data_IF_462836928308
#
_entry.id   IF_462836928308
#
_cell.length_a   1.000
_cell.length_b   1.000
_cell.length_c   1.000
_cell.angle_alpha   90.00
_cell.angle_beta   90.00
_cell.angle_gamma   90.00
#
_symmetry.space_group_name_H-M   'P 1'
#
loop_
_entity.id
_entity.type
_entity.pdbx_description
1 polymer ?
#
# COMPACT_ATOMS: atom_id res chain seq x y z
N UNK A 1 5.89 17.58 -10.99
CA UNK A 1 5.28 17.10 -9.93
C UNK A 1 4.89 16.10 -10.16
N UNK A 2 5.07 14.57 -9.80
CA UNK A 2 4.49 13.14 -9.62
C UNK A 2 3.12 13.20 -10.18
N UNK A 3 2.40 12.80 -10.57
CA UNK A 3 1.22 12.74 -10.69
C UNK A 3 0.50 11.25 -10.05
N UNK A 4 -0.23 11.15 -9.33
CA UNK A 4 -0.24 10.40 -8.62
C UNK A 4 -1.12 9.10 -9.33
N UNK A 5 -1.07 7.88 -8.99
CA UNK A 5 -1.37 6.68 -9.27
C UNK A 5 -2.57 6.70 -10.02
N UNK A 6 -3.27 6.71 -11.11
CA UNK A 6 -4.54 6.72 -11.79
C UNK A 6 -5.45 8.02 -11.47
N UNK A 7 -4.80 8.83 -11.14
CA UNK A 7 -5.14 10.60 -10.69
C UNK A 7 -6.69 10.56 -11.61
N UNK A 8 -6.63 10.59 -12.44
CA UNK A 8 -8.42 10.87 -13.70
C UNK A 8 -9.41 9.95 -13.36
N UNK A 9 -8.60 8.68 -13.56
CA UNK A 9 -10.12 7.94 -12.84
C UNK A 9 -10.42 7.62 -11.68
N UNK A 10 -9.68 8.05 -10.66
CA UNK A 10 -10.09 8.37 -9.20
C UNK A 10 -11.13 9.93 -9.12
N UNK A 11 -10.60 10.14 -10.22
CA UNK A 11 -11.75 12.09 -9.94
C UNK A 11 -12.99 11.43 -10.92
N UNK A 12 -12.59 10.53 -11.83
CA UNK A 12 -13.80 10.18 -12.54
C UNK A 12 -14.87 9.40 -11.75
N UNK A 13 -14.32 8.59 -11.46
CA UNK A 13 -15.29 7.24 -10.57
C UNK A 13 -15.63 8.04 -9.13
N UNK A 14 -14.91 8.96 -8.71
CA UNK A 14 -15.56 9.09 -7.34
C UNK A 14 -16.70 10.04 -6.97
N UNK A 15 -16.54 10.44 -8.30
CA UNK A 15 -18.20 11.66 -8.94
C UNK A 15 -18.52 12.68 -7.87
N UNK A 16 -17.07 13.61 -7.85
CA UNK A 16 -17.38 13.93 -6.55
C UNK A 16 -17.98 15.48 -6.41
N UNK A 17 -18.89 15.88 -5.28
CA UNK A 17 -19.90 16.72 -5.44
C UNK A 17 -19.33 17.97 -4.66
N UNK A 18 -19.86 18.83 -4.73
CA UNK A 18 -19.01 20.41 -3.74
C UNK A 18 -19.60 20.03 -2.58
N UNK A 19 -18.55 20.33 -1.28
CA UNK A 19 -18.91 19.81 -0.54
C UNK A 19 -18.27 18.45 0.08
N UNK A 20 -17.88 17.30 -0.71
CA UNK A 20 -17.85 16.46 -0.21
C UNK A 20 -16.73 16.16 0.67
N UNK A 21 -17.00 15.44 1.56
CA UNK A 21 -16.38 14.85 2.76
C UNK A 21 -15.05 13.89 2.20
N UNK A 22 -13.86 13.73 2.17
CA UNK A 22 -13.09 12.51 1.22
C UNK A 22 -12.30 12.32 2.40
N UNK A 23 -12.22 10.63 2.68
CA UNK A 23 -10.91 10.28 3.05
C UNK A 23 -9.58 9.67 2.40
N UNK A 24 -8.23 10.10 2.08
CA UNK A 24 -7.61 9.20 1.84
C UNK A 24 -6.70 8.56 2.80
N UNK A 25 -7.21 7.17 2.86
CA UNK A 25 -6.87 6.29 3.82
C UNK A 25 -5.24 5.98 3.75
N UNK A 26 -4.55 6.70 2.49
CA UNK A 26 -3.06 6.16 2.14
C UNK A 26 -2.58 7.43 1.64
N UNK A 27 -2.65 8.41 2.81
CA UNK A 27 -2.45 9.92 2.56
C UNK A 27 -0.85 9.93 1.94
N UNK A 28 0.41 9.39 2.16
CA UNK A 28 1.45 9.40 1.79
C UNK A 28 2.05 10.79 1.42
N UNK A 29 2.40 10.84 0.05
CA UNK A 29 3.13 12.37 0.14
C UNK A 29 2.11 13.46 -0.37
N UNK A 30 0.61 13.19 -0.31
CA UNK A 30 -0.79 13.58 -0.20
C UNK A 30 -0.87 13.72 -1.91
N UNK A 31 -0.50 12.98 -2.78
CA UNK A 31 -0.58 13.48 -4.87
C UNK A 31 -1.80 13.15 -4.77
N UNK A 32 -2.97 12.15 -4.59
CA UNK A 32 -4.31 12.15 -4.63
C UNK A 32 -5.01 13.90 -3.94
N UNK A 33 -5.09 13.36 -3.17
CA UNK A 33 -5.12 14.31 -1.89
C UNK A 33 -5.33 16.19 -2.68
N UNK A 34 -4.20 16.95 -3.13
CA UNK A 34 -3.83 17.81 -3.53
C UNK A 34 -3.85 18.01 -4.91
N UNK A 35 -4.17 16.76 -5.46
CA UNK A 35 -4.52 16.91 -7.23
C UNK A 35 -6.36 17.48 -7.22
N UNK A 36 -6.85 16.71 -5.89
CA UNK A 36 -8.33 16.77 -5.99
C UNK A 36 -8.95 17.90 -5.14
N UNK A 37 -8.12 18.79 -4.11
CA UNK A 37 -8.21 20.27 -3.55
C UNK A 37 -7.93 21.19 -4.55
N UNK A 38 -7.09 20.55 -5.86
CA UNK A 38 -6.24 22.00 -6.67
C UNK A 38 -8.05 22.21 -7.94
N UNK A 39 -8.86 20.78 -7.87
CA UNK A 39 -9.81 20.75 -9.01
C UNK A 39 -11.06 21.46 -8.39
N UNK A 40 -11.52 20.79 -6.95
CA UNK A 40 -12.47 20.98 -6.03
C UNK A 40 -12.07 21.68 -4.97
N UNK A 41 -12.20 23.33 -4.98
CA UNK A 41 -11.87 23.69 -3.82
C UNK A 41 -12.71 23.67 -2.41
N UNK A 42 -14.20 22.85 -2.46
CA UNK A 42 -14.87 22.97 -1.92
C UNK A 42 -15.03 21.69 -0.91
N UNK A 43 -14.63 20.54 -1.06
CA UNK A 43 -14.22 19.63 -0.46
C UNK A 43 -13.94 19.70 0.69
N UNK A 44 -13.78 19.17 1.48
CA UNK A 44 -12.54 18.52 2.86
C UNK A 44 -12.29 17.17 2.15
N UNK A 45 -10.61 17.12 3.31
CA UNK A 45 -10.15 15.94 3.22
C UNK A 45 -9.49 15.34 4.65
N UNK A 46 -9.77 14.63 4.66
CA UNK A 46 -9.49 14.30 5.93
C UNK A 46 -8.34 12.53 5.80
N UNK A 47 -6.65 12.91 5.54
CA UNK A 47 -5.27 12.12 5.18
C UNK A 47 -5.25 11.04 6.21
N UNK A 48 -5.07 9.86 6.67
CA UNK A 48 -4.64 8.94 6.81
C UNK A 48 -2.87 8.53 6.43
N UNK A 49 -2.48 9.01 7.24
CA UNK A 49 -0.89 7.70 7.18
C UNK A 49 0.07 7.31 8.50
N UNK A 50 0.41 5.97 7.88
CA UNK A 50 0.66 5.29 9.26
C UNK A 50 2.29 5.58 9.35
N UNK A 51 3.27 5.68 8.20
CA UNK A 51 4.50 6.11 8.61
C UNK A 51 4.49 7.24 9.45
N UNK A 52 5.10 7.37 10.52
CA UNK A 52 5.12 8.80 11.29
C UNK A 52 6.46 10.14 10.75
N UNK A 53 6.89 9.30 9.69
CA UNK A 53 7.91 10.25 9.04
C UNK A 53 7.53 10.60 7.36
N UNK A 54 6.71 10.15 6.95
CA UNK A 54 6.05 10.51 6.04
C UNK A 54 4.47 10.98 6.53
N UNK A 55 4.44 11.05 7.74
CA UNK A 55 3.32 11.96 8.19
C UNK A 55 3.80 13.54 8.57
N UNK A 56 4.91 13.29 9.25
CA UNK A 56 5.53 15.06 9.25
C UNK A 56 5.78 15.88 8.12
N UNK A 57 6.21 15.02 7.01
CA UNK A 57 5.94 15.62 5.75
C UNK A 57 5.47 16.63 5.29
N UNK A 58 4.10 15.09 5.25
CA UNK A 58 2.49 15.56 4.48
C UNK A 58 2.04 16.36 5.54
N UNK A 59 2.56 16.71 6.54
CA UNK A 59 1.56 17.52 7.68
C UNK A 59 2.53 19.03 7.17
N UNK A 60 3.36 19.16 7.09
CA UNK A 60 4.38 20.34 7.12
C UNK A 60 4.23 21.01 5.36
N UNK A 61 3.55 19.85 4.58
CA UNK A 61 3.07 20.30 2.94
C UNK A 61 1.87 20.63 3.09
N UNK A 62 1.09 20.15 3.97
CA UNK A 62 -0.28 21.11 4.05
C UNK A 62 -0.22 22.48 4.35
N UNK A 63 0.63 22.42 5.83
CA UNK A 63 0.64 23.92 6.64
C UNK A 63 1.42 25.14 5.14
N UNK A 64 2.48 24.11 4.70
CA UNK A 64 3.04 25.48 3.46
C UNK A 64 2.14 25.44 2.53
N UNK A 65 0.60 25.30 1.85
CA UNK A 65 0.21 25.11 1.13
C UNK A 65 -1.33 26.04 1.15
N UNK A 66 -1.25 26.16 2.67
CA UNK A 66 -2.07 27.24 3.23
C UNK A 66 -3.65 26.64 3.00
N UNK A 67 -3.53 24.42 3.22
CA UNK A 67 -4.88 24.16 2.79
C UNK A 67 -5.16 23.54 4.70
N UNK A 68 -4.56 23.74 5.55
CA UNK A 68 -5.22 23.11 6.75
C UNK A 68 -6.34 23.48 7.11
N UNK A 69 -7.46 24.52 6.44
CA UNK A 69 -9.06 24.49 6.90
C UNK A 69 -9.81 23.06 6.08
N UNK A 70 -8.89 22.86 4.75
CA UNK A 70 -9.17 21.61 4.11
C UNK A 70 -8.93 20.73 4.27
N UNK A 71 -7.74 20.38 4.64
CA UNK A 71 -7.07 18.70 4.73
C UNK A 71 -6.40 18.98 5.86
N UNK A 72 -6.87 18.07 7.13
CA UNK A 72 -6.33 17.62 8.02
C UNK A 72 -5.71 16.19 7.74
N UNK A 73 -4.31 15.82 8.20
CA UNK A 73 -3.87 14.71 8.66
C UNK A 73 -3.54 13.92 9.64
N UNK A 74 -3.94 12.43 9.98
CA UNK A 74 -3.95 12.05 11.26
C UNK A 74 -3.11 10.69 10.92
N UNK A 75 -1.76 10.82 12.05
CA UNK A 75 -0.81 9.37 12.08
C UNK A 75 -1.68 8.70 12.83
N UNK A 76 -2.27 7.69 11.67
CA UNK A 76 -2.80 6.19 12.31
C UNK A 76 -2.77 5.78 11.38
N UNK A 77 -3.41 4.21 11.50
CA UNK A 77 -4.02 3.14 10.73
C UNK A 77 -4.98 3.25 9.95
N UNK A 78 -5.63 2.92 8.71
CA UNK A 78 -6.47 3.13 8.20
C UNK A 78 -7.23 1.82 8.89
N UNK A 79 -6.86 0.97 9.52
CA UNK A 79 -7.40 -0.46 10.06
C UNK A 79 -8.35 0.46 10.92
N UNK A 80 -8.04 1.69 11.84
CA UNK A 80 -8.38 2.44 12.90
C UNK A 80 -9.69 3.32 12.42
N UNK A 81 -10.11 3.67 10.85
CA UNK A 81 -11.09 4.14 10.32
C UNK A 81 -12.47 4.37 10.93
N UNK A 82 -13.18 3.88 12.01
CA UNK A 82 -14.19 4.26 12.83
C UNK A 82 -13.84 4.99 13.40
N UNK A 83 -12.94 5.06 13.98
CA UNK A 83 -12.85 5.78 15.41
C UNK A 83 -11.77 7.05 14.72
N UNK A 84 -11.31 6.74 13.62
CA UNK A 84 -10.74 8.12 12.95
C UNK A 84 -11.82 9.28 12.93
N UNK A 85 -12.94 8.36 12.22
CA UNK A 85 -13.98 9.13 12.25
C UNK A 85 -14.77 9.81 12.84
N UNK A 86 -15.12 8.99 14.04
CA UNK A 86 -15.82 9.71 14.95
C UNK A 86 -15.11 10.64 15.86
N UNK A 87 -13.72 10.76 15.61
CA UNK A 87 -13.08 11.66 16.74
C UNK A 87 -12.91 13.17 15.61
N UNK A 88 -12.95 12.81 14.70
CA UNK A 88 -12.77 13.94 13.79
C UNK A 88 -14.38 14.20 13.36
N UNK A 89 -15.17 13.78 13.96
CA UNK A 89 -16.78 14.36 13.19
C UNK A 89 -16.72 14.26 11.73
N UNK A 90 -16.23 13.46 11.09
CA UNK A 90 -15.78 12.91 9.27
C UNK A 90 -16.38 12.02 8.75
N UNK A 91 -17.76 11.72 8.71
CA UNK A 91 -18.62 11.01 7.89
C UNK A 91 -18.18 11.37 6.08
N UNK A 92 -17.34 10.29 5.54
CA UNK A 92 -16.93 10.59 4.59
C UNK A 92 -18.02 10.09 3.06
N UNK A 93 -18.05 11.17 2.42
CA UNK A 93 -18.74 10.64 0.60
C UNK A 93 -17.40 9.99 0.03
N UNK A 94 -16.37 9.96 -0.14
CA UNK A 94 -15.64 9.54 -0.59
C UNK A 94 -14.50 8.65 -0.34
N UNK A 95 -13.99 7.46 -0.08
CA UNK A 95 -13.08 7.11 0.25
C UNK A 95 -11.80 6.42 -0.64
N UNK A 96 -10.38 6.60 -0.61
CA UNK A 96 -9.19 6.28 -1.75
C UNK A 96 -8.47 5.47 -0.53
N UNK A 97 -8.15 4.01 -0.84
CA UNK A 97 -6.95 3.73 -1.00
C UNK A 97 -6.06 3.28 -1.76
N UNK A 98 -4.82 3.90 -1.98
CA UNK A 98 -3.65 3.52 -3.09
C UNK A 98 -2.80 2.98 -2.17
N UNK A 99 -2.89 1.74 -2.21
CA UNK A 99 -1.97 0.54 -1.46
C UNK A 99 -0.63 0.29 -1.80
N UNK A 100 0.34 0.15 -0.71
CA UNK A 100 1.44 -0.44 -1.31
C UNK A 100 2.85 0.79 -0.59
N UNK A 101 3.71 0.92 -1.39
CA UNK A 101 4.65 1.58 -0.87
C UNK A 101 4.52 3.28 -1.48
N UNK A 102 5.01 3.82 -0.82
CA UNK A 102 5.07 5.50 -1.05
C UNK A 102 6.85 5.63 -1.87
N UNK A 103 6.44 6.48 -2.69
CA UNK A 103 7.72 7.04 -3.09
C UNK A 103 8.80 7.20 -2.26
N UNK A 104 8.39 8.21 -1.46
CA UNK A 104 8.95 8.41 -0.32
C UNK A 104 9.90 7.50 0.51
N UNK A 105 8.91 5.94 0.60
CA UNK A 105 9.73 4.85 1.68
C UNK A 105 10.98 4.37 0.41
N UNK A 106 10.43 4.27 -0.96
CA UNK A 106 11.73 4.05 -1.42
C UNK A 106 13.15 4.99 -1.89
N UNK A 107 12.74 6.37 -1.82
CA UNK A 107 13.54 7.45 -2.09
C UNK A 107 13.89 7.64 -1.06
N UNK A 108 13.55 8.00 0.02
CA UNK A 108 14.33 8.47 1.44
C UNK A 108 14.10 8.08 2.47
N UNK A 109 13.74 6.48 2.86
CA UNK A 109 13.23 6.40 4.43
C UNK A 109 14.58 5.42 4.59
N UNK A 110 15.44 5.30 3.82
CA UNK A 110 16.62 3.93 4.55
C UNK A 110 16.19 2.98 5.05
N UNK A 111 14.69 2.30 4.88
CA UNK A 111 14.19 1.62 5.75
C UNK A 111 14.32 -0.26 4.92
N UNK A 112 14.88 -0.07 3.97
CA UNK A 112 15.18 -1.43 2.99
C UNK A 112 14.08 -1.56 2.11
N UNK A 113 13.07 -0.72 1.54
CA UNK A 113 11.87 -1.16 0.83
C UNK A 113 12.25 -1.45 -0.20
N UNK A 114 13.73 -0.79 -1.09
CA UNK A 114 14.20 -0.53 -2.25
C UNK A 114 15.13 -1.56 -1.63
N UNK A 115 15.62 -2.52 -3.52
CA UNK A 115 16.70 -3.32 -3.05
C UNK A 115 17.86 -2.81 -4.12
N UNK A 116 17.47 -1.24 -4.71
CA UNK A 116 18.50 -1.01 -5.45
C UNK A 116 19.32 -0.17 -5.03
N UNK A 117 19.51 0.43 -3.48
CA UNK A 117 20.44 1.00 -2.78
C UNK A 117 20.67 -0.01 -1.70
N UNK A 118 21.77 0.23 -0.83
CA UNK A 118 22.15 -0.76 0.08
C UNK A 118 21.64 -0.30 1.27
N UNK A 119 20.71 -0.35 2.22
CA UNK A 119 19.89 0.05 3.05
C UNK A 119 19.84 -1.00 4.23
N UNK A 120 19.63 -0.58 5.48
CA UNK A 120 19.21 -1.79 6.51
C UNK A 120 17.91 -1.87 6.31
N UNK A 121 18.09 -3.77 6.32
CA UNK A 121 16.91 -4.76 6.04
C UNK A 121 15.67 -4.38 7.42
N UNK A 122 14.92 -3.28 7.18
CA UNK A 122 13.45 -3.05 8.29
C UNK A 122 12.73 -3.58 7.84
N UNK A 123 12.22 -2.70 6.35
CA UNK A 123 10.99 -2.42 6.21
C UNK A 123 9.59 -2.45 6.92
N UNK A 124 9.41 -1.98 8.04
CA UNK A 124 8.58 -1.47 8.80
C UNK A 124 8.25 -0.33 7.83
N UNK A 125 6.69 0.24 8.13
CA UNK A 125 6.11 1.20 8.02
C UNK A 125 6.18 2.38 8.85
N UNK A 126 5.72 1.49 10.13
CA UNK A 126 5.67 2.51 11.60
C UNK A 126 6.47 1.68 12.37
N UNK A 127 7.74 2.13 12.55
CA UNK A 127 8.79 1.31 14.00
C UNK A 127 8.40 1.55 15.62
N UNK A 128 6.92 2.28 15.52
CA UNK A 128 6.43 2.75 17.01
C UNK A 128 5.50 1.54 17.19
N UNK A 129 4.85 0.95 16.31
CA UNK A 129 3.38 -0.10 16.82
C UNK A 129 4.16 -1.45 16.02
N UNK A 130 5.16 -1.61 15.01
CA UNK A 130 5.38 -2.79 15.17
C UNK A 130 7.32 -2.88 15.51
N UNK A 131 7.90 -3.89 15.99
CA UNK A 131 8.98 -4.23 16.68
C UNK A 131 9.67 -5.39 15.64
N UNK A 132 8.97 -6.11 14.68
CA UNK A 132 9.44 -7.05 14.16
C UNK A 132 10.15 -6.38 12.70
N UNK A 133 11.45 -6.54 12.25
CA UNK A 133 11.83 -5.41 11.17
C UNK A 133 12.41 -6.82 9.83
N UNK A 134 12.26 -6.91 9.06
CA UNK A 134 12.85 -7.98 7.93
C UNK A 134 13.57 -8.44 8.36
N UNK A 135 14.78 -8.14 8.56
CA UNK A 135 16.29 -8.52 8.98
C UNK A 135 15.94 -9.56 10.53
N UNK A 136 14.79 -9.24 11.03
CA UNK A 136 14.17 -10.31 12.77
C UNK A 136 13.64 -11.28 11.65
N UNK A 137 12.86 -10.79 10.83
CA UNK A 137 12.32 -12.05 10.19
C UNK A 137 13.44 -13.31 9.02
N UNK A 138 14.18 -12.78 8.91
CA UNK A 138 15.48 -13.46 7.98
C UNK A 138 16.06 -14.34 8.82
N UNK A 139 16.24 -13.38 10.12
CA UNK A 139 17.31 -13.88 10.62
C UNK A 139 17.08 -14.76 12.15
N UNK A 140 15.26 -14.98 12.25
CA UNK A 140 14.99 -15.61 13.48
C UNK A 140 14.16 -16.86 13.07
N UNK A 141 13.36 -16.36 11.69
CA UNK A 141 11.82 -17.27 11.77
C UNK A 141 12.64 -18.85 11.48
N UNK A 142 12.10 -19.55 11.43
CA UNK A 142 12.24 -21.40 11.11
C UNK A 142 12.46 -21.39 9.39
N UNK A 143 13.09 -22.00 8.97
CA UNK A 143 13.01 -22.58 7.23
C UNK A 143 11.77 -22.69 6.84
N UNK A 144 10.89 -23.66 7.92
CA UNK A 144 9.48 -23.52 7.35
C UNK A 144 8.21 -22.14 7.41
N UNK A 145 8.52 -21.45 8.38
CA UNK A 145 8.28 -20.23 7.88
C UNK A 145 8.79 -19.37 7.48
N UNK A 146 9.68 -19.20 6.99
CA UNK A 146 10.37 -18.42 5.68
C UNK A 146 9.63 -18.86 4.60
N UNK A 147 9.85 -20.29 3.88
CA UNK A 147 8.67 -21.15 2.79
C UNK A 147 7.56 -20.76 2.51
N UNK A 148 6.92 -20.50 3.91
CA UNK A 148 5.34 -19.92 4.00
C UNK A 148 5.86 -18.70 3.36
N UNK A 149 5.98 -17.62 3.88
CA UNK A 149 5.89 -16.86 3.96
C UNK A 149 6.62 -15.96 2.37
N UNK A 150 7.47 -16.90 2.09
CA UNK A 150 7.90 -16.33 0.24
C UNK A 150 6.55 -16.93 -0.71
N UNK A 151 6.16 -18.17 -0.27
CA UNK A 151 4.91 -18.98 -1.23
C UNK A 151 3.85 -17.68 -0.63
N UNK A 152 3.43 -17.84 0.15
CA UNK A 152 2.16 -17.38 0.36
C UNK A 152 1.98 -15.60 0.09
N UNK A 153 2.64 -14.89 0.40
CA UNK A 153 2.56 -13.17 0.41
C UNK A 153 4.11 -13.29 -1.25
N UNK A 154 4.38 -13.53 -1.31
CA UNK A 154 5.62 -13.58 -2.38
C UNK A 154 5.30 -14.12 -4.17
N UNK A 155 4.28 -15.02 -3.51
CA UNK A 155 3.93 -16.02 -4.86
C UNK A 155 5.47 -16.57 -5.63
N UNK A 156 6.95 -16.79 -4.24
CA UNK A 156 7.52 -17.07 -5.24
C UNK A 156 7.76 -18.89 -5.09
N UNK A 157 8.38 -18.96 -6.65
CA UNK A 157 8.64 -20.87 -6.94
C UNK A 157 9.70 -21.01 -6.34
N UNK A 158 10.86 -20.46 -5.93
CA UNK A 158 12.14 -20.39 -5.58
C UNK A 158 12.06 -20.84 -3.82
N UNK A 159 11.12 -20.51 -3.51
CA UNK A 159 10.60 -20.36 -1.79
C UNK A 159 11.01 -21.01 -1.15
N UNK A 160 11.65 -22.63 -1.44
CA UNK A 160 12.51 -23.58 -0.80
C UNK A 160 13.86 -23.28 -0.71
N UNK A 161 14.18 -22.80 -2.04
CA UNK A 161 15.64 -22.85 -2.49
C UNK A 161 16.37 -21.57 -1.68
N UNK A 162 15.46 -20.46 -1.59
CA UNK A 162 15.81 -19.37 -0.84
C UNK A 162 16.06 -19.68 0.52
N UNK A 163 14.97 -20.05 1.07
CA UNK A 163 15.22 -20.26 2.35
C UNK A 163 15.78 -20.81 3.00
N UNK A 164 16.08 -21.86 2.27
CA UNK A 164 17.30 -22.58 2.46
C UNK A 164 19.67 -21.97 2.76
N UNK A 165 18.72 -21.33 1.48
CA UNK A 165 20.41 -20.42 1.09
C UNK A 165 20.21 -19.12 2.21
N UNK A 166 19.15 -18.37 2.75
CA UNK A 166 18.77 -17.39 3.91
C UNK A 166 19.58 -18.27 5.37
N UNK A 167 19.12 -19.22 5.61
CA UNK A 167 19.15 -20.03 6.51
C UNK A 167 20.59 -20.32 6.72
N UNK A 168 21.50 -20.91 5.22
CA UNK A 168 22.72 -21.34 5.40
C UNK A 168 23.77 -19.72 5.35
N UNK A 169 23.33 -19.02 5.16
CA UNK A 169 23.70 -17.61 5.05
C UNK A 169 23.58 -17.01 6.44
N UNK A 170 22.77 -17.29 7.50
CA UNK A 170 22.54 -16.56 8.71
C UNK A 170 23.37 -17.12 9.59
N UNK A 171 23.80 -18.41 9.43
CA UNK A 171 24.85 -19.53 10.64
C UNK A 171 26.14 -18.51 10.13
N UNK A 172 26.46 -17.86 9.11
CA UNK A 172 28.11 -17.64 8.92
C UNK A 172 27.87 -15.93 9.28
N UNK A 173 27.02 -15.36 8.97
CA UNK A 173 26.77 -13.82 9.30
C UNK A 173 25.19 -13.40 9.20
N UNK A 174 24.48 -12.89 10.51
CA UNK A 174 23.26 -12.13 10.25
C UNK A 174 23.13 -11.21 9.22
N UNK A 175 22.37 -11.53 8.37
CA UNK A 175 21.96 -10.97 6.84
C UNK A 175 21.03 -9.68 7.71
N UNK A 176 21.77 -8.20 7.56
CA UNK A 176 21.11 -6.82 7.95
C UNK A 176 21.26 -5.76 6.77
N UNK A 177 21.74 -6.17 5.27
CA UNK A 177 21.19 -5.27 4.62
C UNK A 177 20.60 -5.88 3.55
N UNK A 178 19.62 -4.73 2.32
CA UNK A 178 19.21 -5.56 0.98
C UNK A 178 19.99 -5.76 0.47
N UNK A 179 21.21 -5.47 0.18
CA UNK A 179 22.05 -5.66 -0.48
C UNK A 179 22.63 -7.33 -0.29
N UNK A 180 22.76 -7.81 1.29
CA UNK A 180 23.15 -8.87 1.50
C UNK A 180 22.15 -10.27 1.20
N UNK A 181 20.67 -9.50 1.29
CA UNK A 181 19.60 -10.80 1.26
C UNK A 181 19.60 -10.34 -0.32
N UNK A 182 19.86 -9.69 -1.19
CA UNK A 182 19.59 -10.08 -2.62
C UNK A 182 20.70 -10.75 -3.41
N UNK A 183 21.91 -10.47 -2.69
CA UNK A 183 22.94 -11.68 -2.97
C UNK A 183 23.10 -12.47 -2.58
N UNK A 184 22.33 -13.30 -1.63
CA UNK A 184 21.33 -14.37 -0.84
C UNK A 184 20.71 -15.23 -1.82
N UNK A 185 19.77 -14.41 -2.41
CA UNK A 185 18.50 -14.72 -3.30
C UNK A 185 19.38 -15.15 -4.59
N UNK A 186 20.40 -14.68 -5.29
CA UNK A 186 20.77 -14.04 -6.58
C UNK A 186 21.23 -16.18 -6.41
N UNK A 187 21.75 -16.41 -5.28
CA UNK A 187 22.97 -17.83 -5.43
C UNK A 187 21.92 -18.80 -4.80
N UNK A 188 21.08 -18.54 -4.59
CA UNK A 188 19.63 -19.34 -4.56
C UNK A 188 18.85 -20.22 -5.64
N UNK A 189 19.16 -18.95 -6.67
CA UNK A 189 18.13 -19.24 -8.02
C UNK A 189 19.05 -19.50 -9.04
N UNK A 190 18.40 -20.50 -10.23
CA UNK A 190 18.97 -20.89 -11.03
C UNK A 190 19.35 -19.78 -11.87
N UNK A 191 20.40 -20.11 -13.06
CA UNK A 191 20.36 -18.51 -14.21
C UNK A 191 19.63 -17.97 -14.45
N UNK A 192 18.98 -19.10 -14.88
CA UNK A 192 17.73 -18.46 -16.02
C UNK A 192 16.81 -17.80 -15.45
N UNK A 193 16.72 -17.62 -13.58
CA UNK A 193 15.59 -16.94 -12.83
C UNK A 193 16.33 -15.79 -13.21
N UNK A 194 17.46 -15.23 -12.88
CA UNK A 194 18.02 -14.12 -12.74
C UNK A 194 18.19 -13.68 -14.21
N UNK A 195 17.68 -13.82 -15.32
CA UNK A 195 17.66 -13.05 -16.81
C UNK A 195 16.42 -12.77 -16.92
N UNK A 196 15.22 -12.86 -16.27
CA UNK A 196 13.58 -12.68 -16.26
C UNK A 196 13.94 -11.10 -16.33
N UNK A 197 12.50 -10.68 -16.87
CA UNK A 197 12.37 -8.97 -17.01
C UNK A 197 12.23 -8.46 -15.46
N UNK A 198 11.35 -9.02 -14.76
CA UNK A 198 11.39 -8.93 -13.32
C UNK A 198 12.70 -9.31 -12.88
N UNK A 199 13.08 -8.26 -11.26
CA UNK A 199 14.58 -8.68 -10.72
C UNK A 199 14.15 -10.00 -9.51
N UNK A 200 14.96 -10.94 -9.43
CA UNK A 200 14.79 -11.98 -8.86
C UNK A 200 14.08 -11.88 -7.20
N UNK A 201 15.01 -10.67 -6.46
CA UNK A 201 14.53 -10.10 -5.38
C UNK A 201 13.50 -9.73 -5.18
N UNK A 202 12.77 -9.07 -6.14
CA UNK A 202 11.25 -8.75 -6.43
C UNK A 202 10.30 -9.41 -5.27
N UNK A 203 10.09 -10.33 -5.50
CA UNK A 203 8.74 -11.25 -5.13
C UNK A 203 9.18 -11.77 -3.36
N UNK A 204 10.75 -11.92 -3.05
CA UNK A 204 11.27 -12.00 -1.74
C UNK A 204 10.80 -10.51 -0.68
N UNK A 205 11.32 -9.78 -1.37
CA UNK A 205 10.71 -8.48 -0.95
C UNK A 205 9.11 -7.75 -0.80
N UNK A 206 8.59 -8.18 -1.64
CA UNK A 206 7.52 -7.98 -1.36
C UNK A 206 6.77 -8.94 -0.30
N UNK A 207 7.38 -9.89 -0.48
CA UNK A 207 6.88 -11.22 0.73
C UNK A 207 7.27 -10.76 2.31
N UNK A 208 8.51 -10.28 2.48
CA UNK A 208 8.98 -9.91 3.98
C UNK A 208 8.27 -8.66 4.02
N UNK A 209 7.57 -7.52 3.26
CA UNK A 209 7.12 -6.67 3.85
C UNK A 209 5.80 -6.89 3.87
N UNK A 210 5.09 -7.48 3.47
CA UNK A 210 3.88 -7.71 3.29
C UNK A 210 3.71 -8.55 5.20
N UNK A 211 4.79 -9.64 5.31
CA UNK A 211 4.47 -10.35 6.31
C UNK A 211 5.31 -9.45 7.62
N UNK A 212 5.54 -8.61 7.64
CA UNK A 212 6.31 -7.72 8.52
C UNK A 212 5.40 -6.49 9.16
N UNK A 213 4.46 -5.82 7.86
CA UNK A 213 3.24 -5.17 7.81
C UNK A 213 2.15 -5.21 8.37
N UNK A 214 1.85 -6.95 8.19
CA UNK A 214 0.66 -7.45 8.47
C UNK A 214 -0.22 -6.73 6.68
N UNK A 215 0.12 -6.20 5.63
CA UNK A 215 -0.75 -6.26 4.67
C UNK A 215 -1.84 -6.28 4.62
N UNK A 216 -2.01 -7.64 3.90
CA UNK A 216 -3.16 -8.24 3.77
C UNK A 216 -4.08 -8.12 4.64
N UNK A 217 -3.87 -8.29 6.01
CA UNK A 217 -5.37 -8.24 6.78
C UNK A 217 -5.19 -6.69 7.36
N UNK A 218 -4.54 -5.94 7.52
CA UNK A 218 -4.64 -4.35 7.48
C UNK A 218 -5.69 -4.00 5.61
N UNK A 219 -5.39 -4.41 4.90
CA UNK A 219 -6.35 -4.48 3.95
C UNK A 219 -7.52 -4.77 4.22
N UNK A 220 -7.78 -6.07 4.52
CA UNK A 220 -9.19 -6.38 5.04
C UNK A 220 -9.98 -5.91 6.20
N UNK A 221 -9.47 -5.30 6.67
CA UNK A 221 -9.99 -4.71 8.20
C UNK A 221 -10.21 -3.52 7.51
N UNK A 222 -9.40 -2.28 7.01
CA UNK A 222 -9.37 -1.45 6.79
C UNK A 222 -10.42 -0.98 5.70
N UNK A 223 -10.66 -2.29 4.42
CA UNK A 223 -12.17 -1.85 3.38
C UNK A 223 -13.27 -2.19 4.21
N UNK A 224 -13.02 -3.23 5.16
CA UNK A 224 -14.08 -3.23 6.00
C UNK A 224 -14.94 -2.25 7.09
N UNK A 225 -13.68 -1.67 7.50
CA UNK A 225 -14.25 -0.60 8.19
C UNK A 225 -14.82 0.97 6.94
N UNK A 226 -14.26 1.18 6.30
CA UNK A 226 -14.32 1.85 5.03
C UNK A 226 -15.99 1.70 4.59
N UNK A 227 -16.22 0.77 4.81
CA UNK A 227 -17.77 0.17 3.98
C UNK A 227 -18.70 0.93 5.15
N UNK A 228 -18.38 0.62 6.58
CA UNK A 228 -19.06 0.70 7.31
C UNK A 228 -19.16 2.35 8.07
N UNK A 229 -18.19 3.27 7.68
CA UNK A 229 -18.27 4.19 7.69
C UNK A 229 -18.61 5.63 6.94
N UNK A 230 -18.74 4.97 5.45
CA UNK A 230 -19.20 5.79 4.07
C UNK A 230 -20.49 5.93 4.18
N UNK A 231 -21.09 7.00 3.76
CA UNK A 231 -22.13 7.77 3.71
C UNK A 231 -23.29 6.97 2.60
N UNK A 232 -24.66 6.29 2.96
CA UNK A 232 -25.29 6.27 1.51
C UNK A 232 -24.72 6.84 0.41
N UNK A 233 -24.34 5.77 -1.00
CA UNK A 233 -24.07 6.69 -2.36
C UNK A 233 -22.88 7.47 -2.36
N UNK A 234 -22.19 7.25 -1.05
CA UNK A 234 -20.97 7.48 -1.06
C UNK A 234 -19.70 6.57 -1.97
N UNK A 235 -18.44 6.28 -2.34
CA UNK A 235 -17.57 5.61 -2.77
C UNK A 235 -16.43 5.53 -2.48
N UNK A 236 -15.92 3.90 -2.52
CA UNK A 236 -14.82 3.21 -1.85
C UNK A 236 -13.95 3.11 -3.03
N UNK A 237 -12.81 3.82 -3.37
CA UNK A 237 -11.88 3.47 -4.43
C UNK A 237 -10.75 2.43 -3.80
N UNK A 238 -10.34 1.60 -3.95
CA UNK A 238 -9.06 1.04 -3.85
C UNK A 238 -8.29 0.53 -4.97
N UNK A 239 -6.81 1.36 -5.12
CA UNK A 239 -5.89 1.23 -5.84
C UNK A 239 -4.99 -0.13 -5.55
N UNK A 240 -4.54 -1.09 -5.84
CA UNK A 240 -4.06 -2.99 -5.11
C UNK A 240 -2.57 -2.70 -6.81
N UNK A 241 -1.41 -3.05 -6.08
CA UNK A 241 -0.01 -2.91 -6.71
C UNK A 241 0.39 -4.49 -7.34
N UNK A 242 -0.60 -5.71 -6.20
CA UNK A 242 0.09 -6.74 -6.33
C UNK A 242 -1.18 -8.06 -6.74
N UNK A 243 -1.22 -9.36 -6.87
CA UNK A 243 -2.29 -10.18 -6.84
C UNK A 243 -3.12 -10.26 -5.82
N UNK A 244 -2.56 -10.14 -4.00
CA UNK A 244 -3.37 -11.06 -3.14
C UNK A 244 -3.96 -9.60 -2.67
N UNK A 245 -3.62 -8.33 -2.53
CA UNK A 245 -4.47 -6.76 -2.38
C UNK A 245 -5.95 -6.76 -3.45
N UNK A 246 -5.50 -7.12 -4.62
CA UNK A 246 -6.53 -7.10 -5.58
C UNK A 246 -7.27 -8.50 -5.04
N UNK A 247 -6.84 -9.17 -5.12
CA UNK A 247 -7.77 -11.23 -4.38
C UNK A 247 -9.02 -10.44 -3.48
N UNK A 248 -7.96 -9.80 -1.97
CA UNK A 248 -8.88 -9.55 -0.72
C UNK A 248 -9.78 -8.26 -0.97
N UNK A 249 -9.87 -7.08 -1.91
CA UNK A 249 -10.50 -6.28 -2.03
C UNK A 249 -11.63 -7.16 -2.98
N UNK A 250 -11.53 -8.04 -3.93
CA UNK A 250 -12.17 -8.39 -4.74
C UNK A 250 -13.27 -9.20 -4.16
N UNK A 251 -13.06 -10.25 -3.10
CA UNK A 251 -13.35 -11.03 -2.45
C UNK A 251 -14.49 -10.13 -1.39
N UNK A 252 -14.02 -9.42 -0.89
CA UNK A 252 -15.05 -8.39 0.36
C UNK A 252 -15.97 -7.77 -0.44
N UNK A 253 -15.76 -7.14 -1.85
CA UNK A 253 -16.93 -6.26 -2.68
C UNK A 253 -17.84 -7.37 -3.11
N UNK A 254 -17.62 -8.62 -3.54
CA UNK A 254 -18.12 -9.76 -4.33
C UNK A 254 -19.29 -9.65 -2.99
N UNK A 255 -18.90 -10.30 -1.85
CA UNK A 255 -19.61 -10.72 -0.60
C UNK A 255 -20.46 -9.19 -0.48
N UNK A 256 -20.07 -7.91 -0.08
CA UNK A 256 -21.19 -7.02 0.30
C UNK A 256 -22.07 -6.60 -0.62
N UNK A 257 -21.57 -6.98 -2.29
CA UNK A 257 -22.64 -6.69 -3.13
C UNK A 257 -23.79 -7.80 -3.15
N UNK A 258 -23.47 -9.26 -2.36
CA UNK A 258 -24.84 -9.98 -2.74
C UNK A 258 -25.31 -9.71 -1.20
N UNK A 259 -25.24 -8.99 -0.55
CA UNK A 259 -25.28 -8.65 0.63
C UNK A 259 -26.69 -7.71 0.36
N UNK A 260 -26.48 -6.81 -0.67
CA UNK A 260 -27.06 -5.71 -1.08
C UNK A 260 -26.35 -4.43 0.16
N UNK A 261 -25.35 -4.49 0.61
CA UNK A 261 -24.70 -3.33 1.15
C UNK A 261 -23.89 -2.70 0.21
N UNK A 262 -23.25 -2.61 -0.72
CA UNK A 262 -22.46 -2.30 -2.01
C UNK A 262 -23.24 -2.21 -3.75
N UNK A 263 -22.91 -1.66 -4.34
CA UNK A 263 -23.56 -1.83 -5.66
C UNK A 263 -21.81 -1.83 -6.61
N UNK A 264 -21.76 -2.53 -7.29
CA UNK A 264 -20.39 -2.32 -7.55
C UNK A 264 -20.90 -1.05 -9.02
N UNK A 265 -19.98 0.24 -9.26
CA UNK A 265 -20.34 0.64 -10.06
C UNK A 265 -19.44 0.32 -11.43
N UNK A 266 -18.33 -0.42 -11.44
CA UNK A 266 -17.48 -1.06 -12.66
C UNK A 266 -17.85 -2.60 -12.24
N UNK A 267 -17.95 -3.43 -13.28
CA UNK A 267 -17.65 -5.03 -12.55
C UNK A 267 -16.55 -5.46 -13.01
N UNK A 268 -15.66 -4.98 -13.66
CA UNK A 268 -14.04 -5.22 -14.12
C UNK A 268 -13.40 -4.55 -13.25
N UNK A 269 -11.87 -5.16 -13.01
CA UNK A 269 -10.93 -4.06 -12.49
C UNK A 269 -10.58 -2.93 -13.97
N UNK A 270 -10.57 -1.76 -13.38
CA UNK A 270 -10.03 -0.71 -14.46
C UNK A 270 -8.40 -0.84 -14.13
N UNK A 271 -7.80 -0.54 -15.36
CA UNK A 271 -6.36 -0.28 -15.43
C UNK A 271 -5.98 1.24 -15.70
N UNK A 272 -4.31 1.57 -15.73
CA UNK A 272 -4.32 2.71 -15.69
C UNK A 272 -4.00 2.84 -17.31
N UNK A 273 -4.22 3.57 -18.14
CA UNK A 273 -3.78 4.25 -19.70
C UNK A 273 -2.63 3.42 -19.69
N UNK A 274 -2.27 3.32 -21.08
CA UNK A 274 -0.93 3.05 -21.74
C UNK A 274 -0.29 4.30 -21.70
N UNK A 275 -0.32 5.45 -21.80
CA UNK A 275 0.58 7.14 -21.03
C UNK A 275 0.44 6.83 -20.42
N UNK A 276 -0.21 6.64 -19.40
CA UNK A 276 0.58 6.95 -17.96
C UNK A 276 1.61 5.75 -17.31
N UNK A 277 1.19 4.42 -17.95
CA UNK A 277 2.24 3.63 -17.74
C UNK A 277 3.91 3.89 -18.23
N UNK A 278 3.76 4.45 -19.17
CA UNK A 278 5.26 4.77 -19.98
C UNK A 278 5.90 6.17 -19.55
N UNK A 279 5.18 6.69 -18.96
CA UNK A 279 5.57 8.50 -17.73
C UNK A 279 5.76 7.43 -16.73
N UNK A 280 5.08 7.02 -16.21
CA UNK A 280 5.20 5.87 -14.71
C UNK A 280 5.38 4.48 -14.20
N UNK A 281 6.17 4.16 -14.59
CA UNK A 281 6.64 2.53 -14.35
C UNK A 281 5.58 2.27 -13.40
N UNK A 282 5.82 2.45 -12.15
CA UNK A 282 5.23 2.63 -10.86
C UNK A 282 3.72 2.24 -11.62
N UNK A 283 2.85 2.49 -12.01
CA UNK A 283 1.50 2.48 -12.19
C UNK A 283 1.24 0.89 -13.34
N UNK A 284 1.95 0.27 -13.65
CA UNK A 284 2.14 -0.86 -14.79
C UNK A 284 0.92 -1.88 -14.01
N UNK A 285 1.06 -2.13 -12.78
CA UNK A 285 0.48 -3.38 -11.58
C UNK A 285 -0.83 -2.85 -11.15
N UNK A 286 -0.76 -1.54 -11.52
CA UNK A 286 -1.70 -1.00 -10.58
C UNK A 286 -3.23 -1.75 -11.40
N UNK A 287 -4.02 -2.17 -10.07
CA UNK A 287 -5.60 -2.51 -10.60
C UNK A 287 -6.46 -1.56 -9.49
N UNK A 288 -7.67 -0.58 -10.07
CA UNK A 288 -8.52 -0.27 -9.35
C UNK A 288 -9.19 -0.95 -9.22
N UNK A 289 -10.39 -0.99 -8.24
CA UNK A 289 -11.74 -1.17 -7.97
C UNK A 289 -12.36 -0.24 -7.37
N UNK A 290 -13.95 -0.59 -7.73
CA UNK A 290 -14.73 0.90 -6.76
C UNK A 290 -16.25 0.07 -6.48
N UNK A 291 -16.70 0.58 -5.37
CA UNK A 291 -17.78 0.52 -4.98
C UNK A 291 -18.57 1.64 -4.57
N UNK A 292 -19.88 1.84 -5.00
CA UNK A 292 -20.80 2.48 -3.79
C UNK A 292 -21.81 1.59 -3.05
N UNK A 293 -21.44 2.79 -2.13
CA UNK A 293 -22.63 2.28 -0.37
C UNK A 293 -23.89 2.73 -0.95
N UNK A 294 -24.98 1.69 -0.64
CA UNK A 294 -26.15 1.50 -1.05
C UNK A 294 -27.18 2.36 0.37
#
# INVERSE_FOLDING_TARGET
>A
MHKPVMFNEVEEYLNIKPGFKIIDATLNGGGHSFGLLEKFPDIKILGIEWDPDIFQEAGSKIYNSGLTDKMVAVNDSYVNLKNIVEKNDFRPDGIIFDLGVSSLHYEKSGKGFSFMRDELLDMRFNPKVNSTTAANVVNSSSQEELIKVLTDYGEEKFAKEISEGVVLSRKINPITTTVELVECIKRSVPSWYLKRKIHPATKTFQALRIAVNNELENVERGVLAAIDVVNPGGRIIVISFHGLEDKVVREIFKEKTKEGILKRVVSGTIKPKWEEVKNNPRARSAKMKICEKI
#
